data_IF_154656004947
#
_entry.id   IF_154656004947
#
_cell.length_a   1.000
_cell.length_b   1.000
_cell.length_c   1.000
_cell.angle_alpha   90.00
_cell.angle_beta   90.00
_cell.angle_gamma   90.00
#
_symmetry.space_group_name_H-M   'P 1'
#
loop_
_entity.id
_entity.type
_entity.pdbx_description
1 polymer ?
#
# COMPACT_ATOMS: atom_id res chain seq x y z
N UNK A 1 4.10 2.14 21.46
CA UNK A 1 5.50 1.46 21.49
C UNK A 1 5.49 0.52 22.28
N UNK A 2 5.63 0.93 23.66
CA UNK A 2 5.91 -0.18 24.64
C UNK A 2 5.19 -1.24 24.66
N UNK A 3 3.98 -0.80 25.07
CA UNK A 3 2.48 -2.21 24.88
C UNK A 3 2.74 -3.01 23.89
N UNK A 4 2.97 -2.55 22.65
CA UNK A 4 3.27 -3.44 21.60
C UNK A 4 4.44 -4.51 21.52
N UNK A 5 5.49 -3.66 21.78
CA UNK A 5 7.08 -4.79 22.16
C UNK A 5 6.58 -5.50 23.42
N UNK A 6 6.00 -5.00 24.31
CA UNK A 6 6.03 -6.15 25.70
C UNK A 6 4.54 -7.36 25.10
N UNK A 7 4.05 -7.01 24.23
CA UNK A 7 3.02 -8.20 23.11
C UNK A 7 3.57 -9.12 22.82
N UNK A 8 4.85 -8.43 21.99
CA UNK A 8 5.52 -9.60 21.03
C UNK A 8 6.58 -10.35 21.69
N UNK A 9 7.02 -9.81 22.94
CA UNK A 9 7.76 -10.59 24.01
C UNK A 9 7.40 -11.57 25.04
N UNK A 10 5.92 -11.39 25.21
CA UNK A 10 5.12 -12.66 25.65
C UNK A 10 4.99 -13.69 24.54
N UNK A 11 5.18 -13.50 23.22
CA UNK A 11 4.64 -14.75 21.71
C UNK A 11 6.33 -14.72 21.66
N UNK A 12 7.16 -14.23 22.46
CA UNK A 12 8.32 -15.15 22.25
C UNK A 12 9.55 -14.22 21.51
N UNK A 13 9.23 -12.96 21.12
CA UNK A 13 9.95 -12.30 20.30
C UNK A 13 11.19 -11.46 20.93
N UNK A 14 12.37 -11.47 20.24
CA UNK A 14 13.31 -10.50 20.80
C UNK A 14 13.08 -9.36 20.39
N UNK A 15 13.53 -8.48 21.12
CA UNK A 15 13.39 -6.46 20.94
C UNK A 15 14.56 -5.92 20.73
N UNK A 16 15.04 -6.04 19.68
CA UNK A 16 16.23 -4.99 19.70
C UNK A 16 16.05 -3.49 19.40
N UNK A 17 16.35 -2.50 20.07
CA UNK A 17 16.43 -0.98 19.87
C UNK A 17 17.63 -0.48 18.46
N UNK A 18 17.42 0.48 17.97
CA UNK A 18 18.18 0.57 17.04
C UNK A 18 17.76 1.77 16.19
N UNK A 19 18.53 2.59 15.98
CA UNK A 19 18.59 3.84 15.04
C UNK A 19 18.92 3.24 13.67
N UNK A 20 17.66 3.33 12.58
CA UNK A 20 17.59 2.52 11.41
C UNK A 20 18.52 3.67 10.99
N UNK A 21 18.86 4.71 10.84
CA UNK A 21 20.42 5.54 10.53
C UNK A 21 21.57 5.12 10.72
N UNK A 22 21.72 4.21 11.95
CA UNK A 22 22.97 3.81 12.16
C UNK A 22 23.06 2.50 11.98
N UNK A 23 23.92 2.47 10.76
CA UNK A 23 24.67 1.05 10.64
C UNK A 23 24.88 -0.19 11.70
N UNK A 24 26.03 0.53 12.60
CA UNK A 24 26.13 -0.25 13.48
C UNK A 24 25.44 -0.96 14.62
N UNK A 25 24.21 0.06 14.91
CA UNK A 25 23.49 -0.47 15.36
C UNK A 25 22.17 -1.13 15.16
N UNK A 26 22.15 -1.20 13.20
CA UNK A 26 21.67 -2.15 12.50
C UNK A 26 22.07 -3.79 12.90
N UNK A 27 23.46 -3.41 12.51
CA UNK A 27 24.30 -4.85 12.54
C UNK A 27 24.09 -5.57 13.79
N UNK A 28 24.14 -4.87 14.63
CA UNK A 28 24.10 -5.74 15.92
C UNK A 28 22.82 -6.34 16.18
N UNK A 29 21.49 -5.38 15.93
CA UNK A 29 20.54 -5.80 15.63
C UNK A 29 20.39 -6.90 14.83
N UNK A 30 21.16 -7.57 13.73
CA UNK A 30 20.75 -8.84 12.49
C UNK A 30 22.07 -9.36 13.12
N UNK A 31 22.84 -9.32 14.25
CA UNK A 31 23.46 -10.31 14.43
C UNK A 31 22.66 -11.94 14.81
N UNK A 32 23.41 -12.79 14.09
CA UNK A 32 22.48 -14.10 13.85
C UNK A 32 21.10 -14.14 13.31
N UNK A 33 20.59 -13.14 12.62
CA UNK A 33 19.58 -13.19 11.88
C UNK A 33 20.05 -14.20 10.02
N UNK A 34 18.84 -14.74 10.08
CA UNK A 34 18.87 -15.51 8.83
C UNK A 34 18.47 -14.33 7.95
N UNK A 35 17.32 -14.16 7.62
CA UNK A 35 16.53 -13.42 6.90
C UNK A 35 15.45 -12.12 7.35
N UNK A 36 15.07 -11.57 7.06
CA UNK A 36 14.41 -10.23 7.59
C UNK A 36 13.42 -9.97 6.49
N UNK A 37 12.42 -9.47 7.25
CA UNK A 37 11.47 -8.64 6.84
C UNK A 37 11.57 -7.14 6.99
N UNK A 38 11.61 -6.46 5.73
CA UNK A 38 11.99 -4.90 6.04
C UNK A 38 10.59 -4.25 5.53
N UNK A 39 9.90 -3.31 6.71
CA UNK A 39 9.04 -2.51 6.56
C UNK A 39 10.04 -1.06 7.02
N UNK A 40 9.93 -0.23 6.10
CA UNK A 40 10.37 1.06 6.33
C UNK A 40 9.57 1.43 7.37
N UNK A 41 9.83 2.59 7.98
CA UNK A 41 9.45 4.16 8.50
C UNK A 41 8.83 4.82 7.73
N UNK A 42 8.11 5.20 7.51
CA UNK A 42 7.29 6.60 6.48
C UNK A 42 8.01 7.93 7.60
N UNK A 43 9.22 8.19 6.79
CA UNK A 43 10.13 9.33 7.29
C UNK A 43 10.66 9.61 5.99
N UNK A 44 11.22 10.83 6.13
CA UNK A 44 12.04 11.56 5.19
C UNK A 44 13.44 11.02 4.87
N UNK A 45 13.91 9.88 6.30
CA UNK A 45 15.21 9.66 6.10
C UNK A 45 15.06 7.92 5.88
N UNK A 46 14.13 7.44 5.08
CA UNK A 46 14.06 6.19 4.73
C UNK A 46 14.71 5.46 3.90
N UNK A 47 15.30 6.31 3.07
CA UNK A 47 16.08 5.76 2.16
C UNK A 47 17.93 5.89 3.08
N UNK A 48 18.10 6.77 3.87
CA UNK A 48 19.37 6.63 4.72
C UNK A 48 19.15 5.42 5.35
N UNK A 49 17.82 4.93 6.07
CA UNK A 49 17.57 3.50 6.45
C UNK A 49 17.94 2.66 5.95
N UNK A 50 17.20 2.54 5.37
CA UNK A 50 17.36 1.06 3.91
C UNK A 50 18.65 0.77 3.34
N UNK A 51 19.62 1.88 3.20
CA UNK A 51 21.13 1.98 2.91
C UNK A 51 22.02 1.28 4.02
N UNK A 52 21.82 1.55 5.41
CA UNK A 52 22.59 1.22 6.21
C UNK A 52 21.50 -0.34 6.77
N UNK A 53 20.32 -0.72 6.40
CA UNK A 53 20.16 -1.79 6.79
C UNK A 53 21.14 -2.96 5.54
N UNK A 54 21.00 -2.34 4.45
CA UNK A 54 21.21 -3.38 3.34
C UNK A 54 23.03 -3.46 3.50
N UNK A 55 23.66 -2.29 4.23
CA UNK A 55 25.02 -2.53 4.30
C UNK A 55 25.11 -3.49 5.46
N UNK A 56 24.39 -3.52 6.77
CA UNK A 56 24.20 -4.47 7.42
C UNK A 56 23.97 -5.78 7.55
N UNK A 57 22.85 -6.04 6.48
CA UNK A 57 22.33 -7.14 6.25
C UNK A 57 24.05 -8.02 5.15
N UNK A 58 24.03 -7.03 4.45
CA UNK A 58 25.51 -7.88 3.39
C UNK A 58 26.38 -8.51 4.59
N UNK A 59 26.98 -7.35 5.67
CA UNK A 59 27.72 -7.64 6.40
C UNK A 59 27.42 -8.93 7.60
N UNK A 60 26.09 -8.94 7.79
CA UNK A 60 25.60 -10.00 8.70
C UNK A 60 25.28 -11.76 7.70
N UNK A 61 25.40 -11.68 6.32
CA UNK A 61 25.16 -12.59 5.66
C UNK A 61 23.90 -12.87 5.13
N UNK A 62 22.95 -11.82 5.44
CA UNK A 62 21.12 -12.24 5.42
C UNK A 62 21.26 -13.36 4.21
N UNK A 63 20.32 -14.07 4.21
CA UNK A 63 20.20 -15.14 3.24
C UNK A 63 18.97 -14.45 2.12
N UNK A 64 18.07 -14.33 2.81
CA UNK A 64 16.72 -13.35 2.18
C UNK A 64 16.86 -12.04 3.04
N UNK A 65 15.71 -11.11 1.95
CA UNK A 65 15.53 -9.85 2.67
C UNK A 65 13.95 -9.99 1.81
N UNK A 66 13.42 -9.88 2.57
CA UNK A 66 10.95 -9.71 2.18
C UNK A 66 11.09 -7.90 2.13
N UNK A 67 10.96 -7.79 1.08
CA UNK A 67 10.85 -6.00 1.20
C UNK A 67 8.99 -5.58 1.18
N UNK A 68 8.56 -4.82 2.60
CA UNK A 68 7.49 -4.20 1.83
C UNK A 68 7.36 -2.93 1.05
N UNK A 69 6.76 -2.68 0.04
CA UNK A 69 6.87 -1.76 -0.97
C UNK A 69 5.51 -0.92 -1.08
N UNK A 70 5.07 -0.30 -2.47
CA UNK A 70 4.18 -0.02 -2.60
C UNK A 70 3.90 -0.09 -4.03
N UNK A 71 2.47 -0.62 -4.53
CA UNK A 71 2.41 -0.58 -5.84
C UNK A 71 2.58 0.83 -6.96
N UNK A 72 2.47 1.62 -6.21
CA UNK A 72 2.92 2.90 -6.78
C UNK A 72 4.05 2.97 -7.21
N UNK A 73 4.92 2.50 -6.58
CA UNK A 73 6.12 2.35 -6.43
C UNK A 73 7.13 3.23 -7.71
N UNK A 74 7.31 4.65 -8.24
CA UNK A 74 7.62 4.88 -9.23
C UNK A 74 8.43 6.39 -9.30
N UNK A 75 9.80 6.34 -9.78
CA UNK A 75 10.81 7.11 -9.79
C UNK A 75 10.44 8.79 -9.99
N UNK A 76 9.33 8.93 -10.82
CA UNK A 76 8.66 10.00 -11.21
C UNK A 76 7.24 10.52 -10.85
N UNK A 77 7.10 9.85 -9.41
CA UNK A 77 6.00 9.76 -8.45
C UNK A 77 6.04 11.37 -8.11
N UNK A 78 4.72 12.09 -8.07
CA UNK A 78 4.79 13.24 -7.47
C UNK A 78 5.23 13.44 -5.75
N UNK A 79 4.53 11.60 -5.45
CA UNK A 79 4.97 11.89 -3.48
C UNK A 79 6.39 11.33 -3.58
N UNK A 80 7.34 12.15 -2.16
CA UNK A 80 8.51 11.94 -2.22
C UNK A 80 8.69 10.49 -1.45
N UNK A 81 7.70 10.27 -0.60
CA UNK A 81 7.87 8.34 0.26
C UNK A 81 7.62 7.66 -1.29
N UNK A 82 6.84 7.63 -2.44
CA UNK A 82 6.96 6.55 -3.43
C UNK A 82 7.62 6.66 -3.97
N UNK A 83 8.62 7.45 -4.96
CA UNK A 83 9.92 6.85 -4.94
C UNK A 83 10.65 6.72 -4.46
N UNK A 84 10.84 7.32 -3.26
CA UNK A 84 12.10 6.52 -2.04
C UNK A 84 11.86 4.23 -1.93
N UNK A 85 10.38 4.20 -2.16
CA UNK A 85 9.95 2.97 -1.79
C UNK A 85 10.97 2.29 -3.44
N UNK A 86 10.46 3.08 -4.48
CA UNK A 86 10.91 2.58 -5.97
C UNK A 86 12.68 2.28 -5.65
N UNK A 87 13.45 3.43 -5.00
CA UNK A 87 14.65 3.34 -5.07
C UNK A 87 15.12 1.88 -3.88
N UNK A 88 14.33 1.73 -2.45
CA UNK A 88 14.57 0.72 -1.78
C UNK A 88 14.35 -0.45 -2.38
N UNK A 89 13.46 -1.04 -3.50
CA UNK A 89 13.34 -2.07 -4.61
C UNK A 89 14.35 -2.55 -5.26
N UNK A 90 14.85 -1.04 -5.67
CA UNK A 90 16.17 -1.39 -6.60
C UNK A 90 17.49 -1.24 -5.28
N UNK A 91 17.69 -1.08 -4.20
CA UNK A 91 18.79 -1.11 -3.56
C UNK A 91 19.05 -2.56 -3.07
N UNK A 92 17.79 -3.23 -2.50
CA UNK A 92 17.84 -4.64 -2.08
C UNK A 92 17.58 -5.11 -3.32
N UNK A 93 17.45 -5.68 -4.87
CA UNK A 93 17.53 -6.22 -5.82
C UNK A 93 19.29 -6.17 -6.36
N UNK A 94 19.99 -4.77 -5.95
CA UNK A 94 21.32 -4.81 -6.08
C UNK A 94 22.01 -5.40 -4.89
N UNK A 95 21.61 -5.81 -4.25
CA UNK A 95 23.12 -6.01 -3.21
C UNK A 95 23.12 -7.48 -3.38
N UNK A 96 24.38 -7.83 -3.35
CA UNK A 96 25.07 -9.11 -3.79
C UNK A 96 24.67 -9.77 -2.82
N UNK A 97 24.59 -11.50 -3.22
CA UNK A 97 24.51 -12.54 -2.50
C UNK A 97 23.66 -12.62 -1.25
N UNK A 98 22.75 -11.20 -1.42
CA UNK A 98 21.40 -11.75 -0.45
C UNK A 98 20.08 -12.00 -1.13
N UNK A 99 19.57 -12.88 -1.50
CA UNK A 99 18.19 -12.97 -2.24
C UNK A 99 16.84 -12.37 -1.35
N UNK A 100 16.24 -11.16 -2.37
CA UNK A 100 15.26 -10.58 -2.10
C UNK A 100 13.89 -10.87 -2.85
N UNK A 101 12.54 -10.56 -1.91
CA UNK A 101 11.56 -10.55 -2.69
C UNK A 101 10.72 -9.35 -2.01
N UNK A 102 9.90 -8.74 -3.15
CA UNK A 102 9.21 -7.74 -2.52
C UNK A 102 7.76 -8.34 -2.94
N UNK A 103 7.19 -7.04 -1.33
CA UNK A 103 5.35 -7.55 -1.27
C UNK A 103 4.92 -6.06 -1.88
N UNK A 104 4.21 -5.93 -2.40
CA UNK A 104 3.77 -4.53 -3.13
C UNK A 104 2.27 -4.14 -3.18
N UNK A 105 1.59 -4.16 -1.98
CA UNK A 105 0.46 -4.56 -1.75
C UNK A 105 -0.15 -3.03 -2.14
N UNK A 106 -1.30 -3.34 -2.97
CA UNK A 106 -2.00 -1.80 -3.58
C UNK A 106 -2.47 -0.61 -1.84
N UNK A 107 -3.87 -0.42 -2.13
CA UNK A 107 -4.01 0.42 -1.06
C UNK A 107 -4.65 -0.83 -0.17
N UNK A 108 -4.68 -0.60 1.28
CA UNK A 108 -4.78 -1.30 2.38
C UNK A 108 -6.42 -1.15 2.65
N UNK A 109 -6.95 -2.62 2.93
CA UNK A 109 -8.11 -2.41 3.85
C UNK A 109 -8.33 -1.43 5.20
N UNK A 110 -7.67 -1.42 5.81
CA UNK A 110 -7.46 -0.78 6.76
C UNK A 110 -7.28 0.67 6.56
N UNK A 111 -7.02 1.26 5.24
CA UNK A 111 -6.87 3.00 5.27
C UNK A 111 -8.70 3.37 5.03
N UNK A 112 -9.36 2.16 4.06
CA UNK A 112 -10.81 2.70 4.17
C UNK A 112 -11.81 2.92 5.50
N UNK A 113 -11.01 1.69 6.07
CA UNK A 113 -11.62 1.30 7.75
C UNK A 113 -11.22 2.37 9.08
N UNK A 114 -10.20 3.03 8.73
CA UNK A 114 -10.00 3.75 9.60
C UNK A 114 -11.26 5.17 10.12
N UNK A 115 -12.23 5.07 8.79
CA UNK A 115 -13.33 5.75 9.64
C UNK A 115 -14.66 4.54 9.81
N UNK A 116 -14.37 3.56 10.28
CA UNK A 116 -15.65 2.45 10.47
C UNK A 116 -15.99 3.14 11.99
N UNK A 117 -15.41 3.78 12.71
CA UNK A 117 -16.42 4.60 13.94
C UNK A 117 -17.37 5.17 13.49
N UNK A 118 -17.11 5.98 12.14
CA UNK A 118 -18.41 7.03 11.76
C UNK A 118 -18.91 6.30 11.39
N UNK A 119 -18.57 5.21 10.19
CA UNK A 119 -19.86 4.08 9.63
C UNK A 119 -20.65 3.97 11.15
N UNK A 120 -20.39 3.04 11.90
CA UNK A 120 -20.88 2.29 13.20
C UNK A 120 -21.76 3.70 13.81
N UNK A 121 -21.18 5.01 14.21
CA UNK A 121 -22.23 5.40 15.39
C UNK A 121 -22.93 6.49 14.07
N UNK A 122 -22.62 7.19 12.74
CA UNK A 122 -23.42 8.01 12.27
C UNK A 122 -24.25 7.58 10.92
N UNK A 123 -23.51 6.34 10.52
CA UNK A 123 -24.05 5.54 9.52
C UNK A 123 -23.41 6.49 7.95
N UNK A 124 -22.10 7.15 8.41
CA UNK A 124 -21.22 7.49 7.35
C UNK A 124 -19.95 6.74 6.59
N UNK A 125 -19.96 6.68 5.26
CA UNK A 125 -18.92 6.34 5.25
C UNK A 125 -18.35 7.73 3.74
N UNK A 126 -17.36 8.41 4.26
CA UNK A 126 -16.78 9.35 3.45
C UNK A 126 -15.88 8.68 2.25
N UNK A 127 -16.51 9.10 0.93
CA UNK A 127 -15.49 8.85 -0.25
C UNK A 127 -14.86 9.80 -1.05
N UNK A 128 -13.62 9.70 -1.29
CA UNK A 128 -13.17 10.82 -2.51
C UNK A 128 -12.31 10.05 -3.43
N UNK A 129 -12.48 9.00 -3.92
CA UNK A 129 -12.30 8.56 -5.10
C UNK A 129 -12.66 8.45 -6.15
N UNK A 130 -13.79 9.28 -6.07
CA UNK A 130 -14.68 9.13 -7.50
C UNK A 130 -15.34 7.54 -7.46
N UNK A 131 -15.85 7.49 -8.61
CA UNK A 131 -15.76 6.10 -9.17
C UNK A 131 -15.03 4.73 -9.08
N UNK A 132 -14.09 4.87 -8.80
CA UNK A 132 -12.79 4.16 -8.78
C UNK A 132 -12.99 3.04 -7.70
N UNK A 133 -12.07 1.61 -8.35
CA UNK A 133 -12.72 0.43 -7.40
C UNK A 133 -11.12 0.37 -6.63
N UNK A 134 -11.50 -0.85 -5.98
CA UNK A 134 -10.06 -1.67 -5.17
C UNK A 134 -9.98 -2.35 -4.91
N UNK A 135 -9.06 -3.69 -4.95
CA UNK A 135 -9.29 -5.09 -4.06
C UNK A 135 -8.39 -4.80 -3.02
N UNK A 136 -8.79 -4.47 -1.72
CA UNK A 136 -7.76 -3.96 -0.44
C UNK A 136 -7.60 -4.91 0.08
N UNK A 137 -6.13 -5.52 0.12
CA UNK A 137 -5.61 -6.14 0.58
C UNK A 137 -5.81 -6.34 2.76
N UNK A 138 -5.99 -7.72 3.09
CA UNK A 138 -5.78 -6.81 4.79
C UNK A 138 -4.61 -7.37 5.17
N UNK A 139 -4.03 -6.27 6.22
CA UNK A 139 -2.68 -7.08 7.08
C UNK A 139 -2.73 -8.02 6.96
N UNK A 140 -3.22 -8.97 7.74
CA UNK A 140 -3.16 -10.63 7.43
C UNK A 140 -2.83 -11.41 6.43
N UNK A 141 -2.84 -10.95 5.46
CA UNK A 141 -2.63 -11.47 4.22
C UNK A 141 -1.32 -11.18 3.29
N UNK A 142 -0.94 -9.81 3.96
CA UNK A 142 0.36 -9.48 3.40
C UNK A 142 1.29 -10.23 4.18
N UNK A 143 0.70 -10.30 5.80
CA UNK A 143 1.76 -10.42 6.73
C UNK A 143 1.85 -12.37 6.35
N UNK A 144 0.93 -12.80 5.87
CA UNK A 144 0.82 -14.65 5.12
C UNK A 144 1.39 -14.41 3.95
N UNK A 145 1.95 -13.77 3.22
CA UNK A 145 2.82 -13.70 1.82
C UNK A 145 4.22 -13.50 2.37
N UNK A 146 4.08 -12.70 3.30
CA UNK A 146 6.07 -12.10 3.49
C UNK A 146 6.40 -13.04 4.07
N UNK A 147 5.27 -13.89 5.77
CA UNK A 147 5.92 -14.99 5.83
C UNK A 147 6.54 -16.48 4.85
N UNK A 148 5.45 -16.85 4.09
CA UNK A 148 5.56 -17.54 3.21
C UNK A 148 7.07 -17.68 2.45
N UNK A 149 6.90 -16.06 1.63
CA UNK A 149 8.21 -16.07 1.19
C UNK A 149 9.59 -15.86 1.95
N UNK A 150 9.65 -15.49 3.14
CA UNK A 150 10.85 -15.62 4.32
C UNK A 150 11.15 -17.07 4.51
N UNK A 151 10.14 -18.26 4.67
CA UNK A 151 10.50 -19.61 4.67
C UNK A 151 11.10 -19.95 3.68
N UNK A 152 11.00 -20.12 2.24
CA UNK A 152 11.39 -20.46 1.39
C UNK A 152 11.53 -19.67 0.35
N UNK A 153 12.89 -19.39 0.56
CA UNK A 153 14.03 -18.21 -0.19
C UNK A 153 14.34 -18.50 -1.52
N UNK A 154 14.67 -19.99 -1.57
CA UNK A 154 14.77 -20.12 -3.42
C UNK A 154 13.73 -20.43 -4.47
N UNK A 155 12.57 -20.73 -3.57
CA UNK A 155 10.91 -20.41 -4.51
C UNK A 155 10.75 -18.67 -4.96
N UNK A 156 11.55 -17.80 -3.95
CA UNK A 156 10.59 -16.81 -4.03
C UNK A 156 11.53 -15.26 -4.34
N UNK A 157 13.10 -15.63 -4.55
CA UNK A 157 14.03 -14.59 -4.82
C UNK A 157 13.86 -14.00 -5.93
N UNK A 158 14.01 -12.58 -6.29
CA UNK A 158 14.06 -12.08 -7.59
C UNK A 158 12.56 -11.74 -7.76
N UNK A 159 11.50 -12.26 -7.06
CA UNK A 159 9.70 -11.95 -7.63
C UNK A 159 9.20 -10.82 -6.37
N UNK A 160 8.16 -10.53 -7.27
CA UNK A 160 7.71 -9.49 -6.61
C UNK A 160 5.83 -10.22 -6.74
N UNK A 161 5.38 -9.80 -5.62
CA UNK A 161 3.82 -9.83 -5.52
C UNK A 161 2.84 -8.81 -4.94
N UNK A 162 1.92 -8.76 -5.49
CA UNK A 162 0.89 -8.01 -4.92
C UNK A 162 0.02 -8.46 -4.25
N UNK A 163 -0.44 -8.72 -3.04
CA UNK A 163 -1.55 -9.27 -2.10
C UNK A 163 -2.81 -8.06 -2.66
N UNK A 164 -3.52 -8.72 -2.94
CA UNK A 164 -4.96 -8.06 -3.13
C UNK A 164 -6.46 -9.06 -2.48
N UNK A 165 -7.32 -8.22 -2.33
CA UNK A 165 -8.36 -8.80 -1.97
C UNK A 165 -9.11 -9.60 -2.84
N UNK A 166 -10.36 -10.21 -2.73
CA UNK A 166 -10.48 -11.19 -3.43
C UNK A 166 -11.54 -10.73 -4.83
N UNK A 167 -11.43 -9.41 -4.81
CA UNK A 167 -12.88 -8.87 -5.81
C UNK A 167 -12.92 -7.27 -5.70
N UNK A 168 -12.90 -6.17 -6.93
CA UNK A 168 -12.68 -5.01 -6.90
C UNK A 168 -14.00 -4.63 -6.49
N UNK A 169 -13.66 -4.01 -5.60
CA UNK A 169 -15.10 -3.45 -4.57
C UNK A 169 -15.07 -1.63 -5.03
N UNK A 170 -16.35 -1.08 -4.90
CA UNK A 170 -16.07 0.70 -5.29
C UNK A 170 -16.80 1.07 -4.17
N UNK A 171 -17.39 2.36 -3.60
CA UNK A 171 -17.46 2.77 -2.75
C UNK A 171 -19.10 2.03 -1.79
N UNK A 172 -19.64 1.94 -3.13
CA UNK A 172 -21.35 1.69 -2.17
C UNK A 172 -21.22 -0.31 -1.77
N UNK A 173 -20.32 -0.85 -2.53
CA UNK A 173 -20.10 -2.28 -2.09
C UNK A 173 -19.34 -1.91 -0.69
N UNK A 174 -18.37 -1.20 -0.48
CA UNK A 174 -17.43 -0.98 0.55
C UNK A 174 -18.65 -0.36 1.61
N UNK A 175 -19.56 0.23 0.93
CA UNK A 175 -20.06 0.73 2.40
C UNK A 175 -21.06 -0.40 2.78
N UNK A 176 -21.75 -1.24 1.93
CA UNK A 176 -23.02 -1.87 2.29
C UNK A 176 -22.16 -3.24 3.22
N UNK A 177 -20.80 -3.77 2.68
CA UNK A 177 -20.03 -4.62 3.54
C UNK A 177 -19.80 -4.17 4.49
N UNK A 178 -19.39 -2.37 5.23
CA UNK A 178 -18.88 -1.99 6.60
C UNK A 178 -20.42 -1.91 7.28
N UNK A 179 -21.61 -1.98 5.94
CA UNK A 179 -23.46 -1.59 7.12
C UNK A 179 -23.24 -3.09 7.84
N UNK A 180 -23.19 -4.44 6.74
CA UNK A 180 -23.03 -5.49 7.65
C UNK A 180 -22.18 -5.47 8.81
N UNK A 181 -21.21 -5.78 8.59
CA UNK A 181 -20.24 -5.67 9.81
C UNK A 181 -20.58 -4.72 10.93
N UNK A 182 -20.93 -3.70 10.94
CA UNK A 182 -21.24 -2.82 12.11
C UNK A 182 -22.84 -2.94 12.30
N UNK A 183 -23.82 -3.55 11.74
CA UNK A 183 -24.95 -3.51 11.95
C UNK A 183 -26.12 -2.55 11.69
N UNK A 184 -25.69 -1.66 10.74
CA UNK A 184 -26.59 -0.71 9.93
C UNK A 184 -26.26 -0.74 8.65
N UNK A 185 -27.09 0.60 8.26
CA UNK A 185 -27.30 1.00 7.35
C UNK A 185 -26.06 2.24 7.03
N UNK A 186 -25.60 1.93 5.86
CA UNK A 186 -24.40 2.82 5.69
C UNK A 186 -23.99 3.86 4.93
N UNK A 187 -24.43 5.05 4.38
CA UNK A 187 -24.19 5.74 3.23
C UNK A 187 -23.04 6.29 2.69
N UNK A 188 -22.71 5.88 1.55
CA UNK A 188 -21.47 6.82 0.98
C UNK A 188 -22.04 8.13 1.01
N UNK A 189 -20.83 9.18 1.46
CA UNK A 189 -20.49 10.93 1.87
C UNK A 189 -19.85 11.11 0.84
N UNK A 190 -20.09 11.28 -0.51
CA UNK A 190 -18.89 12.81 -1.44
C UNK A 190 -18.12 13.75 0.19
N UNK A 191 -16.58 13.05 -0.08
CA UNK A 191 -15.59 14.24 1.24
C UNK A 191 -14.96 14.26 0.11
N UNK A 192 -14.75 15.84 0.06
CA UNK A 192 -13.31 16.98 -0.28
C UNK A 192 -11.96 16.47 0.27
N UNK A 193 -11.24 15.93 -0.49
CA UNK A 193 -10.03 15.81 0.11
C UNK A 193 -9.52 16.33 1.14
N UNK A 194 -9.27 18.41 1.15
CA UNK A 194 -8.82 18.86 2.00
C UNK A 194 -9.77 18.74 3.76
N UNK A 195 -10.83 18.05 3.51
CA UNK A 195 -11.53 17.78 4.50
C UNK A 195 -11.01 16.81 5.20
N UNK A 196 -11.15 15.88 4.67
CA UNK A 196 -10.27 14.20 4.83
C UNK A 196 -8.66 14.40 5.70
N UNK A 197 -8.16 15.12 5.14
CA UNK A 197 -6.72 15.77 5.39
C UNK A 197 -6.68 16.44 6.45
N UNK A 198 -7.92 17.16 6.63
CA UNK A 198 -7.64 18.01 8.62
C UNK A 198 -8.57 16.80 9.36
N UNK A 199 -9.30 15.98 9.12
CA UNK A 199 -10.06 15.27 9.63
C UNK A 199 -8.66 14.02 10.44
N UNK A 200 -7.62 13.43 9.37
CA UNK A 200 -6.38 12.97 9.47
C UNK A 200 -5.62 13.56 10.41
N UNK A 201 -5.36 14.91 10.39
CA UNK A 201 -4.30 15.29 10.75
C UNK A 201 -4.96 15.49 12.64
N UNK A 202 -6.14 15.86 12.54
CA UNK A 202 -6.77 15.83 14.27
C UNK A 202 -6.75 14.96 14.93
N UNK A 203 -6.83 13.83 14.08
CA UNK A 203 -6.61 11.88 14.49
C UNK A 203 -4.75 11.53 14.65
N UNK A 204 -4.28 12.65 14.34
CA UNK A 204 -2.33 12.80 14.82
C UNK A 204 -1.59 12.01 13.92
N UNK A 205 -2.26 11.99 12.66
CA UNK A 205 -1.32 11.71 11.20
C UNK A 205 -0.69 12.82 11.13
N UNK A 206 1.11 12.64 11.23
CA UNK A 206 2.07 13.73 10.85
C UNK A 206 1.73 14.56 9.36
N UNK A 207 2.00 15.89 9.30
CA UNK A 207 1.49 16.69 8.16
C UNK A 207 2.63 16.16 7.52
N UNK A 208 3.90 15.49 7.27
CA UNK A 208 4.39 15.00 6.10
C UNK A 208 3.96 13.78 5.56
N UNK A 209 3.58 12.67 6.33
CA UNK A 209 2.71 11.18 5.56
C UNK A 209 1.88 11.92 5.00
N UNK A 210 0.99 13.03 5.30
CA UNK A 210 -0.04 14.06 4.83
C UNK A 210 0.20 14.57 3.51
N UNK A 211 1.11 15.17 3.17
CA UNK A 211 2.41 15.89 2.31
C UNK A 211 2.27 14.57 1.36
N UNK A 212 2.69 13.54 1.49
CA UNK A 212 2.87 12.56 0.70
C UNK A 212 1.47 11.39 -0.28
N UNK A 213 0.66 11.36 0.95
CA UNK A 213 -0.60 10.05 1.01
C UNK A 213 -1.45 11.30 0.06
N UNK A 214 -1.54 12.45 0.01
CA UNK A 214 -2.56 13.30 -0.84
C UNK A 214 -2.65 12.86 -2.04
N UNK A 215 -1.55 12.28 -3.02
CA UNK A 215 -1.01 12.21 -3.89
C UNK A 215 -1.95 10.78 -4.57
N UNK A 216 -2.14 9.88 -3.66
CA UNK A 216 -2.88 8.57 -3.77
C UNK A 216 -4.30 8.65 -4.11
N UNK A 217 -4.83 9.93 -3.58
CA UNK A 217 -6.09 10.21 -3.93
C UNK A 217 -6.26 10.39 -5.81
N UNK A 218 -5.27 10.87 -6.02
CA UNK A 218 -5.00 10.94 -7.61
C UNK A 218 -5.05 10.01 -8.59
N UNK A 219 -4.05 9.18 -7.76
CA UNK A 219 -3.80 7.57 -8.21
C UNK A 219 -5.33 6.80 -8.18
N UNK A 220 -5.84 6.88 -6.92
CA UNK A 220 -6.77 5.96 -6.86
C UNK A 220 -8.14 6.33 -7.84
N UNK A 221 -8.42 7.77 -8.04
CA UNK A 221 -9.36 8.42 -8.92
C UNK A 221 -9.04 7.70 -10.72
N UNK A 222 -7.37 7.88 -10.92
CA UNK A 222 -7.37 7.46 -11.98
C UNK A 222 -7.09 5.88 -12.42
N UNK A 223 -7.43 4.78 -11.02
CA UNK A 223 -7.61 3.62 -11.11
C UNK A 223 -6.33 2.82 -10.97
N UNK A 224 -5.42 3.55 -10.79
CA UNK A 224 -4.11 2.75 -10.31
C UNK A 224 -4.37 1.55 -9.94
N UNK A 225 -5.32 1.39 -8.77
CA UNK A 225 -5.62 0.15 -7.89
C UNK A 225 -6.57 -0.66 -8.69
N UNK A 226 -7.07 -0.30 -9.52
CA UNK A 226 -7.58 -1.19 -10.41
C UNK A 226 -7.25 -2.35 -11.53
N UNK A 227 -5.71 -1.57 -11.83
CA UNK A 227 -5.13 -2.13 -12.76
C UNK A 227 -4.30 -3.46 -12.31
N UNK A 228 -4.56 -4.40 -12.86
CA UNK A 228 -3.89 -5.92 -12.88
C UNK A 228 -4.48 -6.46 -11.31
N UNK A 229 -5.81 -5.94 -10.99
CA UNK A 229 -6.40 -6.55 -9.47
C UNK A 229 -7.76 -7.37 -10.17
N UNK A 230 -8.13 -7.72 -9.16
CA UNK A 230 -7.33 -8.29 -8.36
C UNK A 230 -6.45 -9.85 -9.03
N UNK A 231 -5.47 -10.27 -7.89
CA UNK A 231 -4.09 -11.20 -7.84
C UNK A 231 -4.80 -12.08 -7.62
N UNK A 232 -3.96 -13.33 -7.98
CA UNK A 232 -4.39 -14.49 -7.28
C UNK A 232 -2.70 -14.85 -6.23
N UNK A 233 -2.11 -13.86 -6.09
CA UNK A 233 -0.96 -14.07 -5.50
C UNK A 233 -0.71 -14.60 -3.68
N UNK A 234 -2.20 -14.16 -3.29
CA UNK A 234 -1.78 -14.88 -1.65
C UNK A 234 -2.01 -16.05 -1.67
N UNK A 235 -3.15 -16.42 -2.82
CA UNK A 235 -3.28 -17.93 -2.81
C UNK A 235 -2.30 -18.90 -3.10
N UNK A 236 -1.37 -18.41 -4.09
CA UNK A 236 -0.51 -19.04 -5.13
C UNK A 236 1.18 -19.42 -4.29
N UNK A 237 0.92 -18.31 -3.12
CA UNK A 237 2.37 -18.05 -2.08
C UNK A 237 1.70 -18.64 -1.05
N UNK A 238 0.50 -18.50 -0.45
CA UNK A 238 0.36 -19.47 0.72
C UNK A 238 -1.02 -20.25 0.87
N UNK A 239 -1.34 -20.61 -0.34
CA UNK A 239 -2.23 -22.10 -0.54
C UNK A 239 -3.38 -21.74 0.11
N UNK A 240 -3.47 -20.39 0.54
CA UNK A 240 -5.10 -19.98 1.08
C UNK A 240 -5.47 -18.88 0.93
N UNK A 241 -7.11 -18.46 0.31
CA UNK A 241 -7.50 -17.57 -0.32
C UNK A 241 -7.13 -16.20 0.40
N UNK A 242 -7.49 -15.45 -0.15
CA UNK A 242 -7.49 -13.79 0.58
C UNK A 242 -8.60 -13.45 1.29
N UNK A 243 -8.37 -12.68 2.38
CA UNK A 243 -9.89 -12.32 3.31
C UNK A 243 -10.72 -11.42 2.33
N UNK A 244 -11.71 -11.66 2.69
CA UNK A 244 -12.85 -10.18 2.04
C UNK A 244 -12.73 -9.36 2.75
N UNK A 245 -13.71 -8.13 2.31
CA UNK A 245 -13.46 -7.02 3.24
C UNK A 245 -14.63 -7.23 4.16
N UNK A 246 -15.51 -7.70 3.94
CA UNK A 246 -16.87 -7.81 5.23
C UNK A 246 -16.09 -8.40 6.34
N UNK A 247 -15.04 -9.54 6.25
CA UNK A 247 -14.71 -10.41 7.20
C UNK A 247 -13.35 -9.46 8.06
N UNK A 248 -12.88 -8.24 7.17
CA UNK A 248 -11.51 -7.40 7.24
C UNK A 248 -12.66 -6.38 8.42
N UNK A 249 -13.67 -5.96 7.63
CA UNK A 249 -14.36 -4.70 8.40
C UNK A 249 -15.07 -5.58 9.61
N UNK A 250 -15.40 -6.54 9.86
CA UNK A 250 -15.98 -7.26 11.18
C UNK A 250 -14.56 -7.24 12.49
N UNK A 251 -13.68 -7.61 12.01
CA UNK A 251 -12.50 -7.70 12.44
C UNK A 251 -12.39 -5.65 12.91
N UNK A 252 -12.61 -4.91 12.23
CA UNK A 252 -11.94 -3.43 12.98
C UNK A 252 -13.42 -2.82 13.59
N UNK A 253 -15.16 -3.46 13.25
CA UNK A 253 -15.93 -2.76 13.35
C UNK A 253 -15.98 -4.06 15.11
N UNK A 254 -15.49 -4.88 15.82
CA UNK A 254 -15.31 -5.54 16.80
C UNK A 254 -13.96 -4.90 17.89
N UNK A 255 -13.36 -3.56 17.63
CA UNK A 255 -12.27 -2.74 18.37
C UNK A 255 -13.13 -2.45 19.61
N UNK A 256 -12.26 -2.03 20.66
CA UNK A 256 -13.32 -1.48 21.87
C UNK A 256 -14.01 0.06 21.67
N UNK A 257 -12.86 0.58 20.63
CA UNK A 257 -13.01 2.15 19.92
C UNK A 257 -13.77 2.18 19.30
N UNK A 258 -14.46 1.11 18.28
CA UNK A 258 -15.58 1.58 17.11
C UNK A 258 -17.04 0.68 17.80
N UNK A 259 -16.87 0.02 18.98
CA UNK A 259 -18.18 -0.48 19.22
C UNK A 259 -19.48 0.36 19.66
N UNK A 260 -20.34 0.64 19.50
CA UNK A 260 -21.76 1.48 19.62
C UNK A 260 -22.16 2.01 20.87
N UNK A 261 -21.00 2.66 21.28
CA UNK A 261 -20.73 2.88 23.32
C UNK A 261 -21.38 4.67 22.78
N UNK A 262 -22.07 5.18 24.29
CA UNK A 262 -23.02 6.72 23.99
C UNK A 262 -21.01 7.35 23.99
N UNK A 263 -19.95 6.66 24.63
CA UNK A 263 -19.02 8.23 24.75
C UNK A 263 -18.51 7.95 23.47
N UNK A 264 -18.19 6.26 22.59
CA UNK A 264 -17.87 6.51 21.56
C UNK A 264 -18.31 7.27 20.39
N UNK A 265 -19.88 7.20 20.78
CA UNK A 265 -20.81 8.07 19.74
C UNK A 265 -20.20 9.96 19.92
N UNK A 266 -20.27 10.18 20.82
CA UNK A 266 -19.85 11.72 21.17
C UNK A 266 -18.53 12.07 20.98
N UNK A 267 -17.85 11.07 20.88
CA UNK A 267 -16.45 11.05 20.42
C UNK A 267 -16.24 11.68 18.83
N UNK A 268 -16.80 10.23 17.98
CA UNK A 268 -16.87 9.98 16.89
C UNK A 268 -18.00 11.24 16.43
N UNK A 269 -19.11 11.97 16.77
CA UNK A 269 -19.71 12.89 16.48
C UNK A 269 -18.96 14.67 16.69
N UNK A 270 -18.24 14.21 17.71
CA UNK A 270 -17.53 15.65 17.93
C UNK A 270 -16.80 15.86 17.07
N UNK A 271 -15.76 14.85 16.59
CA UNK A 271 -14.44 14.88 15.33
C UNK A 271 -15.36 15.27 14.26
N UNK A 272 -15.94 14.67 14.05
CA UNK A 272 -16.94 14.78 12.33
C UNK A 272 -17.35 16.39 12.63
N UNK A 273 -17.86 16.88 13.72
CA UNK A 273 -18.24 18.21 13.77
C UNK A 273 -17.34 19.64 13.74
N UNK A 274 -15.70 18.88 14.75
CA UNK A 274 -14.74 19.56 14.71
C UNK A 274 -13.67 19.61 13.70
N UNK A 275 -13.77 18.70 12.18
CA UNK A 275 -13.04 18.53 11.10
C UNK A 275 -12.58 19.93 10.20
N UNK A 276 -14.22 20.48 10.05
CA UNK A 276 -14.49 21.37 9.06
C UNK A 276 -13.86 22.62 9.76
N UNK A 277 -13.96 23.05 11.08
CA UNK A 277 -13.53 23.86 11.84
C UNK A 277 -11.94 23.96 12.37
N UNK A 278 -11.43 22.57 12.53
CA UNK A 278 -9.85 23.01 12.71
C UNK A 278 -9.09 23.44 11.34
N UNK A 279 -8.04 24.28 12.20
CA UNK A 279 -6.84 25.02 11.33
C UNK A 279 -6.63 24.15 10.05
N UNK A 280 -6.62 25.30 8.43
CA UNK A 280 -6.13 24.87 7.61
C UNK A 280 -4.70 24.56 7.64
N UNK A 281 -4.08 23.84 6.44
CA UNK A 281 -2.39 24.19 6.34
C UNK A 281 -2.43 23.51 4.82
N UNK A 282 -1.65 24.30 4.55
CA UNK A 282 -0.50 24.05 3.24
C UNK A 282 0.11 23.14 2.92
N UNK A 283 0.09 21.80 2.33
CA UNK A 283 1.10 20.87 2.28
C UNK A 283 2.04 21.37 1.05
N UNK A 284 1.58 22.33 -0.06
CA UNK A 284 2.60 22.54 -1.30
C UNK A 284 3.72 23.18 -0.09
N UNK A 285 2.87 24.45 0.85
CA UNK A 285 4.30 25.34 1.38
C UNK A 285 5.02 24.59 2.18
N UNK A 286 4.63 23.86 2.89
CA UNK A 286 5.37 22.60 3.70
C UNK A 286 6.37 21.73 3.14
N UNK A 287 6.03 21.44 1.84
CA UNK A 287 7.13 20.13 0.88
C UNK A 287 7.89 21.78 0.26
N UNK A 288 7.81 22.98 -0.05
CA UNK A 288 8.76 23.99 -0.26
C UNK A 288 9.36 24.13 0.97
N UNK A 289 9.18 24.65 2.07
CA UNK A 289 9.76 24.60 3.15
C UNK A 289 10.98 23.31 3.10
N UNK A 290 10.73 22.81 2.93
CA UNK A 290 11.63 21.99 3.52
C UNK A 290 12.55 21.43 2.23
N UNK A 291 12.33 22.43 1.20
CA UNK A 291 12.90 22.03 -0.16
C UNK A 291 12.97 20.58 -0.85
N UNK A 292 11.86 19.93 -0.66
CA UNK A 292 12.01 18.35 -0.94
C UNK A 292 12.13 18.18 -2.65
N UNK A 293 13.08 17.32 -2.81
CA UNK A 293 13.02 16.53 -4.19
C UNK A 293 11.83 16.74 -4.79
N UNK A 294 11.71 17.66 -6.16
CA UNK A 294 10.23 17.07 -6.87
C UNK A 294 11.15 17.10 -8.26
N UNK A 295 10.18 15.56 -8.62
CA UNK A 295 10.81 15.14 -10.34
C UNK A 295 10.87 16.41 -11.34
N UNK A 296 11.37 16.33 -12.40
CA UNK A 296 11.16 17.41 -13.29
C UNK A 296 9.42 17.80 -14.14
N UNK A 297 9.34 16.15 -14.28
CA UNK A 297 8.02 15.98 -15.11
C UNK A 297 7.24 14.87 -13.76
N UNK A 298 6.18 15.66 -13.47
CA UNK A 298 5.67 14.41 -12.10
C UNK A 298 4.75 13.74 -12.88
N UNK A 299 4.72 12.26 -12.62
CA UNK A 299 3.69 11.31 -13.28
C UNK A 299 2.87 10.74 -11.65
N UNK A 300 1.74 10.84 -11.87
CA UNK A 300 1.33 9.69 -11.32
C UNK A 300 1.46 8.05 -11.58
N UNK A 301 1.32 7.08 -11.26
CA UNK A 301 1.38 5.91 -11.38
C UNK A 301 0.67 5.62 -12.27
N UNK A 302 -0.39 5.63 -12.95
CA UNK A 302 -1.00 5.31 -14.23
C UNK A 302 -0.67 6.18 -15.23
N UNK A 303 -0.11 7.38 -15.19
CA UNK A 303 0.31 8.29 -16.19
C UNK A 303 1.94 8.21 -16.30
N UNK A 304 2.92 7.18 -15.60
CA UNK A 304 3.85 6.68 -15.60
C UNK A 304 4.12 5.57 -16.78
N UNK A 305 4.75 5.58 -18.00
CA UNK A 305 5.02 4.78 -19.18
C UNK A 305 5.92 3.73 -18.28
N UNK A 306 6.91 3.99 -17.31
CA UNK A 306 7.98 3.26 -16.22
C UNK A 306 7.41 2.57 -16.01
N UNK A 307 6.22 3.06 -14.85
CA UNK A 307 5.55 1.76 -13.68
C UNK A 307 4.58 1.21 -14.57
N UNK A 308 3.63 1.48 -15.70
CA UNK A 308 3.17 0.60 -16.68
C UNK A 308 4.12 -0.64 -17.07
N UNK A 309 5.04 -0.38 -17.72
CA UNK A 309 6.07 -1.40 -18.37
C UNK A 309 6.43 -1.66 -17.12
N UNK A 310 6.63 -1.67 -15.94
CA UNK A 310 7.76 -2.77 -15.05
C UNK A 310 6.18 -3.57 -14.37
N UNK A 311 5.16 -3.36 -14.00
CA UNK A 311 3.92 -3.84 -13.62
C UNK A 311 3.22 -4.57 -14.64
N UNK A 312 3.55 -4.70 -16.29
CA UNK A 312 2.61 -5.11 -16.91
C UNK A 312 1.55 -4.77 -17.43
N UNK A 313 1.16 -3.78 -17.17
CA UNK A 313 0.02 -2.96 -17.34
C UNK A 313 0.13 -2.38 -19.20
N UNK A 314 -0.26 -3.06 -20.43
CA UNK A 314 -0.45 -2.46 -21.25
C UNK A 314 -1.54 -2.15 -21.74
N UNK A 315 -1.10 -0.84 -22.39
CA UNK A 315 -2.13 0.22 -23.25
C UNK A 315 -3.27 0.26 -23.93
N UNK A 316 -4.43 -0.18 -23.98
CA UNK A 316 -5.55 -0.80 -24.51
C UNK A 316 -5.19 -0.49 -26.01
N UNK A 317 -4.51 0.91 -26.21
CA UNK A 317 -4.70 1.45 -27.69
C UNK A 317 -3.07 0.69 -28.06
N UNK A 318 -2.16 -0.31 -27.19
CA UNK A 318 -1.00 -1.18 -27.91
C UNK A 318 -2.19 -2.10 -28.43
N UNK A 319 -2.73 -2.80 -27.19
CA UNK A 319 -3.33 -4.07 -27.59
C UNK A 319 -4.46 -4.23 -29.41
N UNK A 320 -5.28 -2.71 -29.40
CA UNK A 320 -5.78 -2.62 -30.35
C UNK A 320 -4.63 -2.46 -31.95
N UNK A 321 -3.87 -2.13 -31.74
CA UNK A 321 -2.68 -1.84 -32.79
C UNK A 321 -1.99 -3.29 -33.29
N UNK A 322 -1.72 -3.86 -31.92
CA UNK A 322 -0.81 -5.49 -31.87
C UNK A 322 -2.26 -6.50 -32.45
N UNK A 323 -3.02 -6.37 -32.36
CA UNK A 323 -4.45 -6.97 -32.35
C UNK A 323 -4.93 -7.02 -34.01
N UNK A 324 -5.14 -5.41 -34.39
CA UNK A 324 -4.82 -5.27 -36.23
C UNK A 324 -3.49 -5.50 -36.84
N UNK A 325 -2.35 -5.54 -36.28
CA UNK A 325 -1.13 -5.86 -36.81
C UNK A 325 -1.29 -7.51 -36.93
N UNK A 326 -1.73 -8.21 -36.25
CA UNK A 326 -1.63 -9.60 -36.15
C UNK A 326 -2.32 -10.32 -36.95
N UNK A 327 -3.94 -9.40 -37.74
CA UNK A 327 -4.87 -9.22 -38.15
C UNK A 327 -4.36 -9.23 -39.95
N UNK A 328 -3.52 -8.49 -39.87
CA UNK A 328 -2.52 -8.01 -41.50
C UNK A 328 -2.14 -8.89 -42.10
N UNK A 329 -1.34 -9.55 -40.89
CA UNK A 329 -0.35 -10.61 -41.17
C UNK A 329 -0.96 -11.55 -41.44
N UNK A 330 -1.83 -12.29 -40.64
CA UNK A 330 -2.76 -13.20 -40.91
C UNK A 330 -3.39 -13.52 -42.65
N UNK A 331 -4.19 -12.10 -42.76
CA UNK A 331 -4.27 -12.06 -44.25
C UNK A 331 -3.72 -11.72 -45.44
N UNK A 332 -2.37 -11.57 -45.34
CA UNK A 332 -0.96 -11.74 -46.24
C UNK A 332 -1.03 -12.72 -46.42
N UNK A 333 -1.00 -13.36 -45.20
CA UNK A 333 -0.39 -15.01 -45.43
C UNK A 333 -1.09 -15.84 -46.45
N UNK A 334 -2.55 -15.82 -45.99
CA UNK A 334 -3.60 -16.49 -46.96
C UNK A 334 -4.18 -16.30 -47.94
N UNK A 335 -3.06 -15.26 -48.96
CA UNK A 335 -3.38 -14.65 -49.89
C UNK A 335 -2.38 -14.97 -51.03
N UNK A 336 -0.95 -15.90 -50.50
CA UNK A 336 -0.01 -16.62 -51.39
C UNK A 336 -0.26 -18.05 -51.43
N UNK A 337 -1.57 -18.99 -51.15
CA UNK A 337 -1.77 -20.23 -51.80
C UNK A 337 -2.47 -20.46 -52.83
N UNK A 338 -2.99 -19.84 -53.23
CA UNK A 338 -3.90 -20.15 -54.80
C UNK A 338 -3.38 -19.42 -56.05
N UNK A 339 -2.14 -19.92 -56.23
CA UNK A 339 -1.70 -19.95 -57.65
C UNK A 339 -0.61 -21.04 -57.67
N UNK A 340 -1.21 -22.26 -58.22
CA UNK A 340 -0.38 -23.37 -59.17
C UNK A 340 -1.46 -24.31 -59.59
#
# INVERSE_FOLDING_TARGET
>A
MLCLCARLKVQGAEIAVADMSDVEQVASALKGVQRAYYCPPLDPYMIQGAVAFAVAAKEARLEHIVGVTQWLASPSHPSLMTRQHWLVDRLFSMTPGVAHTIVNPGFFADAYLVTIGLAAHLGVFPWMYGNSRNAPPSNEDIARVAVATLTDPARHDGNSYRPTGPELLGAEDMAHSIGRAVGRSVRVVPTPPWLFMKAARMSGIPIDVLSNVRYYIDDHKLGAFELGAPTSDVLDVTGSRAEDFETIARRYAAQPRNQRTFGNWVREFAQFMMAPLSPGFNLDRYDRELRRPFPSVPQVAPDSKMWRREHSITDMAEQTAQGNGNARVAATSGAQSLEI
#
